data_IF_258296890189
#
_entry.id   IF_258296890189
#
_cell.length_a   1.000
_cell.length_b   1.000
_cell.length_c   1.000
_cell.angle_alpha   90.00
_cell.angle_beta   90.00
_cell.angle_gamma   90.00
#
_symmetry.space_group_name_H-M   'P 1'
#
loop_
_entity.id
_entity.type
_entity.pdbx_description
1 polymer ?
#
# COMPACT_ATOMS: atom_id res chain seq x y z
N UNK A 1 -101.70 14.85 -23.25
CA UNK A 1 -102.95 15.01 -23.64
C UNK A 1 -103.75 13.89 -22.21
N UNK A 2 -103.55 14.18 -21.24
CA UNK A 2 -105.17 13.38 -20.66
C UNK A 2 -104.16 12.11 -19.46
N UNK A 3 -104.60 12.71 -18.16
CA UNK A 3 -104.52 11.89 -17.03
C UNK A 3 -105.47 10.93 -17.04
N UNK A 4 -104.92 9.93 -16.32
CA UNK A 4 -105.74 9.15 -14.85
C UNK A 4 -105.26 8.34 -13.93
N UNK A 5 -105.04 8.79 -12.77
CA UNK A 5 -104.51 8.20 -11.65
C UNK A 5 -105.69 6.70 -11.48
N UNK A 6 -105.05 5.60 -10.94
CA UNK A 6 -105.27 4.58 -9.55
C UNK A 6 -104.36 3.69 -8.58
N UNK A 7 -104.32 4.27 -7.61
CA UNK A 7 -103.95 3.07 -6.29
C UNK A 7 -103.52 1.95 -6.54
N UNK A 8 -102.70 1.17 -6.00
CA UNK A 8 -102.97 0.24 -4.73
C UNK A 8 -101.65 0.14 -4.08
N UNK A 9 -100.82 0.35 -2.70
CA UNK A 9 -99.93 -0.72 -1.99
C UNK A 9 -98.96 -1.49 -2.76
N UNK A 10 -97.78 -1.09 -1.54
CA UNK A 10 -96.68 -1.74 -1.30
C UNK A 10 -96.33 -3.11 -1.04
N UNK A 11 -94.97 -3.52 -1.20
CA UNK A 11 -94.68 -4.66 -0.58
C UNK A 11 -92.95 -4.79 -0.89
N UNK A 12 -92.52 -3.91 -0.16
CA UNK A 12 -90.83 -3.57 -0.16
C UNK A 12 -90.08 -5.60 0.11
N UNK A 13 -89.89 -5.91 -0.20
CA UNK A 13 -89.20 -7.32 0.09
C UNK A 13 -87.68 -7.36 -0.03
N UNK A 14 -87.22 -6.73 1.61
CA UNK A 14 -85.94 -6.93 2.08
C UNK A 14 -85.17 -8.01 2.00
N UNK A 15 -84.21 -8.49 0.83
CA UNK A 15 -83.40 -9.19 0.88
C UNK A 15 -82.39 -9.06 2.00
N UNK A 16 -82.17 -9.96 3.33
CA UNK A 16 -80.98 -9.85 3.80
C UNK A 16 -80.27 -11.46 3.60
N UNK A 17 -79.17 -10.28 3.24
CA UNK A 17 -77.81 -11.21 3.04
C UNK A 17 -77.41 -11.19 4.20
N UNK A 18 -77.84 -12.73 5.20
CA UNK A 18 -76.68 -13.14 5.83
C UNK A 18 -75.67 -12.75 5.88
N UNK A 19 -74.39 -12.14 5.97
CA UNK A 19 -73.09 -12.24 6.00
C UNK A 19 -72.57 -13.37 7.25
N UNK A 20 -72.62 -14.55 7.11
CA UNK A 20 -71.71 -15.25 7.91
C UNK A 20 -70.37 -15.11 8.34
N UNK A 21 -69.89 -14.22 9.22
CA UNK A 21 -68.49 -13.72 9.61
C UNK A 21 -68.29 -15.38 10.08
N UNK A 22 -67.20 -15.94 10.09
CA UNK A 22 -66.31 -16.95 10.73
C UNK A 22 -65.60 -16.67 11.53
N UNK A 23 -66.41 -17.75 12.42
CA UNK A 23 -66.92 -17.70 13.53
C UNK A 23 -64.57 -18.24 14.22
N UNK A 24 -63.91 -17.00 14.25
CA UNK A 24 -62.73 -17.53 14.74
C UNK A 24 -62.35 -18.02 16.04
N UNK A 25 -62.41 -19.63 15.83
CA UNK A 25 -61.83 -20.33 17.09
C UNK A 25 -60.61 -19.63 17.11
N UNK A 26 -60.47 -19.22 18.38
CA UNK A 26 -58.81 -19.05 19.29
C UNK A 26 -58.60 -20.42 19.29
N UNK A 27 -57.64 -20.89 19.04
CA UNK A 27 -56.99 -22.61 19.11
C UNK A 27 -56.45 -22.18 20.72
N UNK A 28 -57.04 -23.20 21.75
CA UNK A 28 -56.37 -23.48 22.92
C UNK A 28 -54.88 -23.65 22.95
N UNK A 29 -54.18 -22.59 23.41
CA UNK A 29 -52.96 -22.43 23.88
C UNK A 29 -52.51 -24.32 24.79
N UNK A 30 -52.02 -25.08 25.07
CA UNK A 30 -51.61 -26.06 25.94
C UNK A 30 -50.18 -26.42 26.08
N UNK A 31 -50.03 -26.54 27.40
CA UNK A 31 -48.39 -26.73 27.69
C UNK A 31 -48.65 -28.40 27.60
N UNK A 32 -47.58 -29.16 26.97
CA UNK A 32 -47.15 -30.70 26.48
C UNK A 32 -46.03 -30.81 26.09
N UNK A 33 -45.61 -32.28 25.50
CA UNK A 33 -44.59 -32.66 24.93
C UNK A 33 -45.00 -33.10 24.15
N UNK A 34 -44.36 -33.54 22.62
CA UNK A 34 -43.90 -33.84 21.61
C UNK A 34 -42.69 -34.53 21.15
N UNK A 35 -42.84 -34.89 20.30
CA UNK A 35 -41.39 -35.10 19.12
C UNK A 35 -41.80 -34.31 17.82
N UNK A 36 -40.73 -33.66 18.02
CA UNK A 36 -40.28 -32.98 16.37
C UNK A 36 -40.07 -33.71 15.34
N UNK A 37 -40.24 -33.17 14.01
CA UNK A 37 -39.78 -33.92 12.96
C UNK A 37 -38.31 -34.55 12.67
N UNK A 38 -37.37 -33.65 13.24
CA UNK A 38 -35.92 -34.09 13.57
C UNK A 38 -35.59 -35.08 14.52
N UNK A 39 -36.60 -35.58 15.24
CA UNK A 39 -36.59 -36.86 16.45
C UNK A 39 -36.51 -35.81 18.01
N UNK A 40 -36.30 -34.84 17.88
CA UNK A 40 -36.25 -34.08 19.54
C UNK A 40 -37.21 -33.86 19.93
N UNK A 41 -37.64 -34.02 21.42
CA UNK A 41 -38.48 -33.90 22.35
C UNK A 41 -38.40 -32.60 22.94
N UNK A 42 -39.78 -31.95 22.34
CA UNK A 42 -40.35 -30.86 22.67
C UNK A 42 -41.30 -30.52 23.87
N UNK A 43 -40.86 -29.86 24.86
CA UNK A 43 -41.50 -29.53 25.61
C UNK A 43 -42.40 -27.77 25.99
N UNK A 44 -43.38 -27.58 26.13
CA UNK A 44 -43.85 -25.90 25.92
C UNK A 44 -44.82 -26.27 25.54
N UNK A 45 -45.65 -24.58 24.78
CA UNK A 45 -46.63 -24.33 24.07
C UNK A 45 -46.87 -25.09 23.14
N UNK A 46 -48.14 -25.18 22.98
CA UNK A 46 -48.99 -25.98 21.74
C UNK A 46 -50.16 -25.59 21.62
N UNK A 47 -49.96 -25.32 19.67
CA UNK A 47 -51.35 -24.79 19.20
C UNK A 47 -51.94 -25.77 18.54
N UNK A 48 -52.84 -26.31 18.31
CA UNK A 48 -53.32 -27.36 17.48
C UNK A 48 -52.79 -28.41 17.64
N UNK A 49 -51.90 -29.27 18.68
CA UNK A 49 -50.82 -30.14 18.86
C UNK A 49 -49.50 -29.68 18.52
N UNK A 50 -49.26 -28.71 17.86
CA UNK A 50 -48.30 -28.23 17.45
C UNK A 50 -47.20 -27.43 18.01
N UNK A 51 -45.90 -27.24 18.46
CA UNK A 51 -45.13 -26.19 18.63
C UNK A 51 -45.40 -25.16 18.12
N UNK A 52 -45.70 -24.21 19.17
CA UNK A 52 -46.09 -22.49 18.81
C UNK A 52 -45.40 -21.90 20.40
N UNK A 53 -45.68 -20.80 20.36
CA UNK A 53 -45.07 -19.93 21.72
C UNK A 53 -43.77 -20.52 22.33
N UNK A 54 -43.44 -20.15 23.58
CA UNK A 54 -42.34 -20.48 24.22
C UNK A 54 -42.22 -22.12 24.58
N UNK A 55 -41.22 -22.47 24.29
CA UNK A 55 -40.78 -24.12 24.78
C UNK A 55 -38.89 -24.43 24.11
N UNK A 56 -38.61 -25.55 24.78
CA UNK A 56 -37.45 -26.48 25.07
C UNK A 56 -37.25 -27.43 24.12
N UNK A 57 -36.27 -27.86 23.09
CA UNK A 57 -36.28 -29.28 21.98
C UNK A 57 -35.00 -29.39 22.92
N UNK A 58 -35.27 -30.46 23.31
CA UNK A 58 -33.63 -31.89 23.27
C UNK A 58 -33.51 -33.06 22.29
N UNK A 59 -32.43 -32.77 21.90
CA UNK A 59 -32.09 -33.67 20.52
C UNK A 59 -30.96 -34.59 20.94
N UNK A 60 -31.45 -35.55 20.42
CA UNK A 60 -30.66 -37.23 20.47
C UNK A 60 -29.36 -36.83 20.76
N UNK A 61 -28.38 -36.07 20.05
CA UNK A 61 -27.01 -35.60 20.09
C UNK A 61 -26.37 -35.12 21.09
N UNK A 62 -27.68 -34.62 22.09
CA UNK A 62 -27.53 -33.70 23.64
C UNK A 62 -27.30 -32.17 22.84
N UNK A 63 -27.94 -31.98 21.81
CA UNK A 63 -28.15 -30.23 21.59
C UNK A 63 -29.61 -29.96 22.62
N UNK A 64 -29.51 -28.72 22.84
CA UNK A 64 -31.14 -28.34 23.40
C UNK A 64 -30.89 -26.46 22.65
N UNK A 65 -32.71 -26.69 22.52
CA UNK A 65 -32.69 -25.45 21.99
C UNK A 65 -33.55 -24.81 22.99
N UNK A 66 -33.60 -23.70 23.40
CA UNK A 66 -34.63 -23.22 24.22
C UNK A 66 -35.38 -21.57 23.40
N UNK A 67 -36.56 -21.23 23.58
CA UNK A 67 -37.00 -19.79 23.11
C UNK A 67 -37.94 -20.50 22.27
N UNK A 68 -38.63 -18.93 21.02
CA UNK A 68 -39.78 -19.26 20.13
C UNK A 68 -40.24 -20.27 19.14
N UNK A 69 -41.20 -20.76 19.31
CA UNK A 69 -41.71 -21.85 17.82
C UNK A 69 -42.97 -21.50 17.17
N UNK A 70 -42.51 -21.75 15.80
CA UNK A 70 -43.61 -21.12 15.17
C UNK A 70 -44.14 -22.89 14.72
N UNK A 71 -45.10 -23.24 14.43
CA UNK A 71 -45.53 -24.58 13.27
C UNK A 71 -43.93 -25.55 13.75
N UNK A 72 -43.91 -25.81 15.06
CA UNK A 72 -42.47 -26.57 14.72
C UNK A 72 -41.34 -26.05 14.87
N UNK A 73 -41.18 -24.93 14.03
CA UNK A 73 -39.84 -24.51 13.70
C UNK A 73 -39.25 -23.36 14.67
N UNK A 74 -38.08 -23.50 14.83
CA UNK A 74 -37.66 -22.56 15.91
C UNK A 74 -37.54 -21.19 15.03
N UNK A 75 -38.04 -20.20 16.02
CA UNK A 75 -38.67 -18.79 15.36
C UNK A 75 -38.18 -18.03 16.51
N UNK A 76 -38.26 -16.88 16.33
CA UNK A 76 -38.39 -15.57 17.05
C UNK A 76 -37.01 -15.46 18.12
N UNK A 77 -36.99 -14.87 19.24
CA UNK A 77 -35.85 -15.23 20.20
C UNK A 77 -35.33 -16.40 20.54
N UNK A 78 -34.01 -17.48 20.72
CA UNK A 78 -34.06 -18.51 20.86
C UNK A 78 -32.35 -18.85 21.51
N UNK A 79 -32.15 -19.31 22.32
CA UNK A 79 -30.87 -19.94 22.70
C UNK A 79 -30.59 -21.44 22.50
N UNK A 80 -29.91 -21.50 21.61
CA UNK A 80 -28.77 -23.01 21.43
C UNK A 80 -27.83 -23.39 21.76
N UNK A 81 -28.04 -24.15 22.48
CA UNK A 81 -26.51 -24.60 23.17
C UNK A 81 -26.22 -26.17 22.44
N UNK A 82 -25.11 -26.17 21.67
CA UNK A 82 -24.45 -27.55 21.13
C UNK A 82 -24.15 -28.35 22.22
N UNK A 83 -23.76 -29.66 21.86
CA UNK A 83 -23.29 -31.16 22.47
C UNK A 83 -21.44 -30.40 22.28
N UNK A 84 -20.94 -29.91 21.32
CA UNK A 84 -19.48 -29.16 21.12
C UNK A 84 -19.18 -28.46 22.64
N UNK A 85 -20.26 -27.66 23.33
CA UNK A 85 -20.16 -26.90 24.21
C UNK A 85 -20.24 -25.30 23.75
N UNK A 86 -20.56 -25.03 22.32
CA UNK A 86 -20.80 -24.23 21.75
C UNK A 86 -21.94 -23.35 21.77
N UNK A 87 -22.34 -22.16 21.41
CA UNK A 87 -23.77 -21.80 22.00
C UNK A 87 -23.94 -20.54 21.00
N UNK A 88 -25.46 -20.59 20.49
CA UNK A 88 -26.18 -19.06 19.98
C UNK A 88 -26.90 -18.47 20.51
N UNK A 89 -27.00 -17.53 20.60
CA UNK A 89 -28.51 -16.70 21.61
C UNK A 89 -28.54 -15.72 20.47
N UNK A 90 -29.99 -15.52 19.76
CA UNK A 90 -30.52 -14.61 18.90
C UNK A 90 -31.71 -15.09 18.53
N UNK A 91 -31.87 -14.57 17.36
CA UNK A 91 -33.13 -14.84 16.19
C UNK A 91 -33.24 -15.93 15.26
N UNK A 92 -33.99 -16.46 15.66
CA UNK A 92 -34.31 -17.56 14.39
C UNK A 92 -35.40 -17.36 13.42
N UNK A 93 -35.19 -17.94 12.16
CA UNK A 93 -36.44 -18.33 11.64
C UNK A 93 -36.35 -19.16 10.67
N UNK A 94 -37.48 -20.05 10.58
CA UNK A 94 -37.30 -21.64 10.31
C UNK A 94 -36.56 -22.13 10.37
N UNK A 95 -35.80 -22.30 11.44
CA UNK A 95 -34.99 -23.25 12.00
C UNK A 95 -33.27 -22.62 11.60
N UNK A 96 -33.38 -21.35 11.23
CA UNK A 96 -32.22 -20.68 10.60
C UNK A 96 -31.94 -19.44 11.55
N UNK A 97 -30.94 -19.28 11.94
CA UNK A 97 -30.13 -18.13 12.74
C UNK A 97 -31.05 -17.02 11.53
N UNK A 98 -31.30 -15.90 11.66
CA UNK A 98 -31.48 -14.75 11.50
C UNK A 98 -31.65 -13.93 11.70
N UNK A 99 -31.27 -12.43 11.90
CA UNK A 99 -31.51 -11.51 12.56
C UNK A 99 -30.34 -11.15 13.48
N UNK A 100 -30.38 -10.61 14.40
CA UNK A 100 -29.29 -10.22 15.87
C UNK A 100 -29.06 -11.50 16.44
N UNK A 101 -27.82 -11.59 16.83
CA UNK A 101 -27.31 -12.89 17.96
C UNK A 101 -25.60 -12.66 18.01
N UNK A 102 -25.56 -13.44 18.73
CA UNK A 102 -24.38 -13.92 19.43
C UNK A 102 -23.85 -15.23 19.17
N UNK A 103 -22.90 -15.63 18.91
CA UNK A 103 -22.68 -16.71 18.81
C UNK A 103 -21.16 -16.42 19.61
N UNK A 104 -21.29 -17.93 20.78
CA UNK A 104 -19.79 -18.51 21.83
C UNK A 104 -19.20 -19.42 20.94
N UNK A 105 -18.19 -19.95 20.50
CA UNK A 105 -17.52 -20.64 20.28
C UNK A 105 -17.12 -21.49 21.21
N UNK A 106 -16.81 -22.40 20.95
CA UNK A 106 -15.70 -23.42 22.49
C UNK A 106 -14.30 -23.14 22.71
N UNK A 107 -13.56 -22.10 21.51
CA UNK A 107 -11.92 -21.88 21.82
C UNK A 107 -12.38 -20.50 22.24
N UNK A 108 -13.45 -19.97 22.95
CA UNK A 108 -13.61 -19.06 23.44
C UNK A 108 -13.75 -17.25 22.55
N UNK A 109 -13.78 -17.58 21.05
CA UNK A 109 -14.13 -16.74 20.30
C UNK A 109 -15.91 -16.37 20.10
N UNK A 110 -16.17 -15.36 20.29
CA UNK A 110 -17.28 -14.69 20.32
C UNK A 110 -17.80 -13.56 18.94
N UNK A 111 -18.95 -13.59 18.14
CA UNK A 111 -19.30 -12.94 17.22
C UNK A 111 -20.46 -12.43 18.07
N UNK A 112 -20.49 -11.39 17.40
CA UNK A 112 -21.83 -10.20 18.19
C UNK A 112 -22.26 -9.97 16.82
N UNK A 113 -23.45 -10.22 16.29
CA UNK A 113 -23.77 -9.05 14.69
C UNK A 113 -25.08 -9.93 14.11
N UNK A 114 -25.13 -9.42 12.82
CA UNK A 114 -26.04 -9.96 12.01
C UNK A 114 -25.90 -11.15 11.31
N UNK A 115 -27.04 -12.29 11.71
CA UNK A 115 -26.77 -13.26 10.71
C UNK A 115 -28.24 -13.38 9.27
N UNK A 116 -27.79 -14.14 8.29
CA UNK A 116 -28.85 -14.57 7.49
C UNK A 116 -28.60 -15.78 7.28
N UNK A 117 -29.62 -16.95 6.94
CA UNK A 117 -29.29 -17.93 6.59
C UNK A 117 -28.39 -18.78 7.66
N UNK A 118 -28.37 -18.95 8.84
CA UNK A 118 -27.49 -19.59 9.36
C UNK A 118 -25.60 -18.55 9.14
N UNK A 119 -25.40 -17.69 8.71
CA UNK A 119 -24.67 -17.60 7.97
C UNK A 119 -24.45 -16.01 8.82
N UNK A 120 -22.92 -15.50 9.30
CA UNK A 120 -22.66 -14.49 9.29
C UNK A 120 -22.90 -12.99 8.72
N UNK A 121 -23.50 -12.18 7.85
CA UNK A 121 -24.32 -11.51 7.23
C UNK A 121 -24.49 -10.25 7.49
N UNK A 122 -23.99 -8.59 6.78
CA UNK A 122 -23.80 -7.69 7.34
C UNK A 122 -23.02 -7.43 8.80
N UNK A 123 -23.62 -6.47 8.91
CA UNK A 123 -22.77 -5.85 10.33
C UNK A 123 -22.37 -6.66 11.78
N UNK A 124 -21.18 -6.83 12.02
CA UNK A 124 -20.89 -7.45 12.91
C UNK A 124 -19.43 -7.54 13.86
N UNK A 125 -19.06 -8.01 14.62
CA UNK A 125 -18.27 -7.45 15.63
C UNK A 125 -17.23 -8.88 16.32
N UNK A 126 -16.49 -9.49 15.70
CA UNK A 126 -16.07 -10.65 15.96
C UNK A 126 -14.51 -10.29 16.95
N UNK A 127 -14.61 -11.15 18.21
CA UNK A 127 -14.03 -10.77 19.54
C UNK A 127 -13.08 -12.76 19.49
N UNK A 128 -11.67 -12.31 19.28
CA UNK A 128 -11.13 -13.82 19.35
C UNK A 128 -10.11 -13.78 20.72
N UNK A 129 -9.72 -15.42 20.68
CA UNK A 129 -9.66 -15.41 22.00
C UNK A 129 -8.21 -14.90 22.38
N UNK A 130 -7.51 -14.45 21.21
CA UNK A 130 -6.21 -13.89 21.55
C UNK A 130 -6.13 -12.40 21.93
N UNK A 131 -7.63 -12.23 22.00
CA UNK A 131 -7.62 -10.41 22.22
C UNK A 131 -7.86 -9.99 21.46
N UNK A 132 -7.30 -10.56 19.87
CA UNK A 132 -7.87 -9.50 18.62
C UNK A 132 -9.47 -8.81 18.42
N UNK A 133 -9.76 -8.63 17.98
CA UNK A 133 -11.21 -8.01 17.20
C UNK A 133 -10.86 -7.34 15.89
N UNK A 134 -12.38 -7.68 15.39
CA UNK A 134 -12.72 -7.33 13.80
C UNK A 134 -14.62 -6.23 14.21
N UNK A 135 -14.33 -5.60 13.66
CA UNK A 135 -15.73 -4.69 13.32
C UNK A 135 -15.78 -4.50 11.98
N UNK A 136 -16.98 -4.87 11.35
CA UNK A 136 -17.17 -4.54 10.08
C UNK A 136 -18.13 -5.15 9.39
N UNK A 137 -18.27 -5.02 8.12
CA UNK A 137 -18.78 -6.27 7.50
C UNK A 137 -18.75 -7.65 6.86
N UNK A 138 -19.72 -8.39 6.82
CA UNK A 138 -19.65 -9.62 6.65
C UNK A 138 -20.37 -10.50 6.07
N UNK A 139 -19.99 -11.37 4.90
CA UNK A 139 -20.44 -11.55 3.79
C UNK A 139 -20.62 -13.65 3.51
N UNK A 140 -20.84 -14.56 3.73
CA UNK A 140 -21.09 -15.48 3.76
C UNK A 140 -19.83 -16.50 4.68
N UNK A 141 -20.17 -15.35 6.17
CA UNK A 141 -19.18 -15.87 7.22
C UNK A 141 -17.58 -15.60 6.63
N UNK A 142 -17.19 -14.49 5.67
CA UNK A 142 -16.00 -14.32 5.29
C UNK A 142 -16.55 -12.39 6.02
N UNK A 143 -15.42 -12.20 6.21
CA UNK A 143 -14.89 -10.44 6.36
C UNK A 143 -15.29 -10.12 4.98
N UNK A 144 -16.06 -8.97 4.65
CA UNK A 144 -16.43 -8.78 3.56
C UNK A 144 -16.88 -6.74 3.33
N UNK A 145 -16.29 -5.94 2.61
CA UNK A 145 -16.62 -4.85 2.70
C UNK A 145 -15.80 -3.64 3.75
N UNK A 146 -16.13 -2.72 4.33
CA UNK A 146 -15.45 -1.88 5.32
C UNK A 146 -15.14 -2.64 6.96
N UNK A 147 -13.94 -2.89 6.91
CA UNK A 147 -13.99 -3.02 8.42
C UNK A 147 -12.56 -2.83 9.25
N UNK A 148 -12.41 -2.56 10.71
CA UNK A 148 -11.62 -2.64 11.32
C UNK A 148 -11.30 -3.48 12.39
N UNK A 149 -9.57 -3.99 11.67
CA UNK A 149 -9.64 -5.70 12.68
C UNK A 149 -8.23 -4.73 14.07
N UNK A 150 -7.97 -5.10 15.10
CA UNK A 150 -7.25 -4.88 15.74
C UNK A 150 -7.12 -5.67 16.37
N UNK A 151 -5.74 -6.09 16.32
CA UNK A 151 -4.41 -6.99 16.82
C UNK A 151 -4.58 -6.67 18.10
N UNK A 152 -3.74 -8.20 19.18
CA UNK A 152 -3.61 -7.95 20.58
C UNK A 152 -2.75 -6.94 21.01
N UNK A 153 -1.61 -6.91 20.22
CA UNK A 153 -0.71 -5.83 20.49
C UNK A 153 -1.08 -4.38 20.08
N UNK A 154 -2.37 -3.36 19.51
CA UNK A 154 -2.85 -2.26 19.74
C UNK A 154 -2.56 -2.57 17.72
N UNK A 155 -1.82 -2.86 17.24
CA UNK A 155 -1.70 -2.82 15.64
C UNK A 155 -3.18 -2.58 15.44
N UNK A 156 -3.78 -2.35 14.45
CA UNK A 156 -4.29 -2.35 13.39
C UNK A 156 -4.45 -2.04 11.92
N UNK A 157 -5.07 -2.30 11.23
CA UNK A 157 -5.74 -2.35 10.02
C UNK A 157 -7.32 -1.69 9.92
N UNK A 158 -7.52 -1.12 8.92
CA UNK A 158 -8.68 -0.10 8.84
C UNK A 158 -8.97 -0.12 7.82
N UNK A 159 -9.96 -0.93 7.13
CA UNK A 159 -10.10 -0.57 5.31
C UNK A 159 -11.09 -1.93 4.76
N UNK A 160 -11.30 -1.65 3.30
CA UNK A 160 -11.12 -2.87 2.76
C UNK A 160 -11.10 -4.22 2.77
N UNK A 161 -11.74 -5.02 2.82
CA UNK A 161 -11.96 -6.63 3.03
C UNK A 161 -12.78 -7.13 1.69
N UNK A 162 -11.99 -8.15 1.31
CA UNK A 162 -12.56 -9.66 0.70
C UNK A 162 -12.19 -10.36 0.87
N UNK A 163 -13.38 -11.14 0.91
CA UNK A 163 -13.23 -12.94 1.31
C UNK A 163 -12.17 -13.50 2.55
N UNK A 164 -11.96 -12.63 3.75
CA UNK A 164 -10.97 -12.31 4.61
C UNK A 164 -9.89 -11.97 4.30
N UNK A 165 -9.40 -11.14 3.05
CA UNK A 165 -8.11 -10.70 2.76
C UNK A 165 -8.60 -9.17 2.74
N UNK A 166 -7.50 -8.39 3.45
CA UNK A 166 -7.00 -6.99 3.24
C UNK A 166 -7.10 -6.58 1.72
N UNK A 167 -7.73 -5.78 1.15
CA UNK A 167 -7.67 -5.13 -0.12
C UNK A 167 -8.47 -3.98 -0.24
N UNK A 168 -8.52 -3.39 -1.82
CA UNK A 168 -9.26 -2.18 -1.99
C UNK A 168 -8.02 -1.22 -1.29
N UNK A 169 -8.61 -0.25 -0.57
CA UNK A 169 -8.17 0.99 0.37
C UNK A 169 -8.19 0.87 1.98
N UNK A 170 -6.92 0.78 2.35
CA UNK A 170 -6.97 0.51 3.65
C UNK A 170 -5.89 1.39 4.38
N UNK A 171 -5.99 1.50 5.55
CA UNK A 171 -4.58 1.91 6.62
C UNK A 171 -3.72 0.54 7.11
N UNK A 172 -2.80 0.91 7.53
CA UNK A 172 -2.57 -0.28 8.24
C UNK A 172 -1.49 0.47 9.18
N UNK A 173 -1.81 0.38 10.50
CA UNK A 173 -0.83 1.05 11.52
C UNK A 173 -0.22 -0.12 12.18
N UNK A 174 1.21 -0.25 12.35
CA UNK A 174 1.80 -0.81 13.17
C UNK A 174 1.80 -1.27 14.73
N UNK A 175 1.90 -0.31 15.14
CA UNK A 175 1.82 0.46 16.64
C UNK A 175 3.38 1.03 16.77
N UNK A 176 3.98 0.20 16.02
CA UNK A 176 5.66 0.57 16.34
C UNK A 176 6.27 1.86 15.55
N UNK A 177 5.39 3.08 15.43
CA UNK A 177 5.57 3.96 14.33
C UNK A 177 5.80 4.01 13.21
N UNK A 178 5.09 2.48 12.66
CA UNK A 178 5.43 2.03 11.04
C UNK A 178 3.68 2.08 10.58
N UNK A 179 3.54 2.76 9.63
CA UNK A 179 2.06 2.80 9.32
C UNK A 179 2.19 2.73 7.17
N UNK A 180 0.97 1.90 6.65
CA UNK A 180 1.11 2.13 5.55
C UNK A 180 -0.47 2.77 5.26
N UNK A 181 -0.39 3.89 4.04
CA UNK A 181 -1.87 4.32 3.65
C UNK A 181 -2.09 3.72 2.36
N UNK A 182 -2.82 3.32 1.55
CA UNK A 182 -3.00 2.67 0.27
C UNK A 182 -3.49 1.70 -0.06
N UNK A 183 -3.31 1.23 -1.54
CA UNK A 183 -3.94 0.07 -1.88
C UNK A 183 -3.27 -1.52 -1.59
N UNK A 184 -4.69 -2.30 -1.39
CA UNK A 184 -4.24 -3.75 -0.56
C UNK A 184 -4.83 -4.57 -2.13
N UNK A 185 -4.16 -5.52 -1.97
CA UNK A 185 -4.78 -6.74 -2.81
C UNK A 185 -4.28 -8.22 -2.50
N UNK A 186 -5.39 -8.87 -1.63
CA UNK A 186 -4.65 -10.50 -1.11
C UNK A 186 -3.76 -10.58 -0.19
N UNK A 187 -4.34 -9.38 0.95
CA UNK A 187 -3.33 -9.22 2.02
C UNK A 187 -2.11 -8.35 1.79
N UNK A 188 -1.66 -8.19 0.50
CA UNK A 188 -0.59 -7.34 0.55
C UNK A 188 -0.41 -6.17 -0.03
N UNK A 189 0.19 -5.02 0.04
CA UNK A 189 0.16 -3.63 -0.26
C UNK A 189 0.16 -3.87 -1.49
N UNK A 190 -0.46 -3.13 -2.93
CA UNK A 190 -0.13 -3.01 -4.05
C UNK A 190 -1.05 -2.29 -4.87
N UNK A 191 -0.48 -1.57 -5.81
CA UNK A 191 -0.69 0.04 -6.22
C UNK A 191 -0.42 1.20 -5.62
N UNK A 192 -1.23 2.04 -5.75
CA UNK A 192 -0.45 3.36 -4.81
C UNK A 192 -0.68 3.58 -3.52
N UNK A 193 0.23 3.50 -2.73
CA UNK A 193 0.28 3.92 -1.43
C UNK A 193 1.60 4.82 -0.36
N UNK A 194 1.13 5.54 0.48
CA UNK A 194 2.44 6.08 1.19
C UNK A 194 2.41 4.86 2.20
N UNK A 195 4.24 4.95 2.80
CA UNK A 195 4.09 3.98 4.18
C UNK A 195 5.38 5.15 4.48
N UNK A 196 5.20 5.22 5.76
CA UNK A 196 5.53 6.07 7.25
C UNK A 196 6.85 4.98 8.02
N UNK A 197 7.98 5.32 7.72
CA UNK A 197 8.91 4.34 8.51
C UNK A 197 8.89 5.04 9.96
N UNK A 198 9.51 4.16 10.74
CA UNK A 198 9.56 4.60 12.35
C UNK A 198 10.66 5.59 12.71
N UNK A 199 11.24 5.57 11.44
CA UNK A 199 12.74 6.26 11.59
C UNK A 199 12.62 7.91 11.09
N UNK A 200 11.35 7.74 10.58
CA UNK A 200 10.55 9.09 10.27
C UNK A 200 10.56 8.99 9.03
N UNK A 201 11.22 8.60 7.71
CA UNK A 201 11.41 8.76 6.97
C UNK A 201 9.62 8.26 6.13
N UNK A 202 9.43 8.77 4.82
CA UNK A 202 8.73 8.11 3.78
C UNK A 202 8.46 8.11 2.54
N UNK A 203 7.96 6.96 2.05
CA UNK A 203 7.97 6.65 0.63
C UNK A 203 6.36 7.22 0.36
N UNK A 204 6.37 7.50 -0.91
CA UNK A 204 4.97 7.93 -1.35
C UNK A 204 5.24 7.18 -2.61
N UNK A 205 4.28 5.96 -3.51
CA UNK A 205 4.76 5.75 -4.72
C UNK A 205 4.21 4.32 -4.87
N UNK A 206 4.35 3.86 -6.20
CA UNK A 206 4.05 2.21 -6.65
C UNK A 206 4.72 1.39 -5.95
N UNK A 207 3.59 0.23 -5.29
CA UNK A 207 4.08 -1.21 -4.81
C UNK A 207 3.64 -2.41 -5.08
N UNK A 208 4.14 -3.21 -5.51
CA UNK A 208 3.39 -4.51 -5.71
C UNK A 208 3.98 -5.93 -5.22
N UNK A 209 3.13 -6.70 -4.86
CA UNK A 209 3.31 -7.71 -3.91
C UNK A 209 4.49 -7.01 -2.41
N UNK A 210 4.02 -6.07 -2.22
CA UNK A 210 4.24 -5.87 -0.74
C UNK A 210 5.86 -5.16 -1.14
N UNK A 211 6.01 -4.80 -2.00
CA UNK A 211 7.50 -4.16 -2.86
C UNK A 211 7.71 -3.17 -3.06
N UNK A 212 8.23 -2.03 -3.55
CA UNK A 212 8.30 -0.69 -4.21
C UNK A 212 8.62 -1.27 -5.20
N UNK A 213 7.71 -1.21 -6.72
CA UNK A 213 8.26 -1.36 -7.81
C UNK A 213 7.49 -0.34 -8.70
N UNK A 214 7.66 0.24 -9.57
CA UNK A 214 7.33 1.79 -10.43
C UNK A 214 7.72 2.76 -10.18
N UNK A 215 6.94 3.83 -9.67
CA UNK A 215 7.46 5.02 -9.49
C UNK A 215 7.45 5.67 -8.11
N UNK A 216 8.34 6.31 -7.62
CA UNK A 216 7.59 6.62 -6.07
C UNK A 216 8.86 7.86 -5.56
N UNK A 217 8.60 8.47 -4.81
CA UNK A 217 8.80 9.90 -4.21
C UNK A 217 9.25 9.26 -2.70
N UNK A 218 10.65 8.70 -2.11
CA UNK A 218 11.32 8.79 -1.26
C UNK A 218 11.88 10.28 -0.20
N UNK A 219 11.39 10.67 1.04
CA UNK A 219 11.66 11.45 1.68
C UNK A 219 12.55 11.32 2.77
N UNK A 220 13.31 11.56 2.62
CA UNK A 220 14.65 11.10 4.08
C UNK A 220 14.25 12.50 5.20
N UNK A 221 14.49 11.37 6.50
CA UNK A 221 14.11 12.37 7.71
C UNK A 221 15.80 13.71 7.57
N UNK A 222 16.01 13.57 7.34
CA UNK A 222 17.33 14.41 7.23
C UNK A 222 17.00 15.24 6.15
N UNK A 223 16.32 15.79 5.26
CA UNK A 223 15.89 16.53 4.05
C UNK A 223 15.72 16.51 2.70
N UNK A 224 16.98 15.42 3.05
CA UNK A 224 17.17 14.53 1.29
C UNK A 224 15.98 13.92 0.88
N UNK A 225 15.76 13.98 -0.61
CA UNK A 225 14.66 13.29 -1.08
C UNK A 225 14.75 12.53 -2.64
N UNK A 226 14.68 11.55 -2.75
CA UNK A 226 14.51 10.84 -3.93
C UNK A 226 13.64 11.07 -4.77
N UNK A 227 13.39 11.03 -5.78
CA UNK A 227 12.31 10.68 -6.71
C UNK A 227 12.43 9.97 -8.13
N UNK A 228 11.91 9.62 -8.61
CA UNK A 228 12.67 8.04 -9.48
C UNK A 228 11.75 6.76 -9.49
N UNK A 229 12.49 5.59 -10.31
CA UNK A 229 12.08 4.48 -10.57
C UNK A 229 12.38 3.37 -9.39
N UNK A 230 11.62 2.60 -9.13
CA UNK A 230 12.05 1.43 -7.64
C UNK A 230 11.80 -0.25 -8.74
N UNK A 231 12.74 -0.82 -8.31
CA UNK A 231 12.21 -2.70 -9.11
C UNK A 231 13.00 -2.88 -7.23
N UNK A 232 11.87 -4.00 -7.29
CA UNK A 232 11.72 -4.99 -6.10
C UNK A 232 12.52 -4.48 -5.38
N UNK A 233 11.94 -3.04 -4.36
CA UNK A 233 12.25 -2.15 -3.17
C UNK A 233 13.96 -1.81 -3.74
N UNK A 234 14.49 -1.58 -4.50
CA UNK A 234 15.90 -0.93 -4.49
C UNK A 234 15.47 0.46 -5.82
N UNK A 235 16.15 1.37 -5.86
CA UNK A 235 16.26 2.43 -6.43
C UNK A 235 16.53 2.07 -8.13
N UNK A 236 16.24 1.88 -8.88
CA UNK A 236 16.48 1.92 -10.28
C UNK A 236 16.38 2.55 -11.79
N UNK A 237 16.83 2.78 -12.57
CA UNK A 237 16.75 3.45 -13.45
C UNK A 237 16.59 4.94 -13.39
N UNK A 238 15.58 5.20 -14.23
CA UNK A 238 16.10 7.07 -13.80
C UNK A 238 16.00 7.39 -12.81
N UNK A 239 15.91 8.41 -12.10
CA UNK A 239 15.73 9.74 -11.21
C UNK A 239 16.46 10.94 -10.60
N UNK A 240 16.01 11.52 -9.58
CA UNK A 240 16.46 12.37 -8.82
C UNK A 240 16.86 12.78 -7.23
N UNK A 241 17.95 12.46 -6.98
CA UNK A 241 18.23 12.88 -5.93
C UNK A 241 18.79 14.13 -5.48
N UNK A 242 17.54 14.96 -4.58
CA UNK A 242 17.68 16.07 -4.00
C UNK A 242 18.07 16.31 -2.72
N UNK A 243 19.59 17.06 -2.43
CA UNK A 243 20.22 16.91 -1.26
C UNK A 243 19.89 17.92 -0.20
N UNK A 244 19.30 17.79 0.95
CA UNK A 244 19.22 18.18 2.31
C UNK A 244 19.72 19.97 2.17
N UNK A 245 21.39 19.71 1.78
CA UNK A 245 22.29 20.68 1.16
C UNK A 245 22.23 21.54 -0.03
N UNK A 246 21.07 21.26 -0.85
CA UNK A 246 21.44 21.72 -2.01
C UNK A 246 21.45 21.54 -3.02
N UNK A 247 22.81 19.98 -3.23
CA UNK A 247 23.09 19.77 -3.97
C UNK A 247 21.78 18.76 -4.69
N UNK A 248 22.29 18.45 -6.18
CA UNK A 248 20.61 17.56 -6.73
C UNK A 248 21.98 16.46 -7.60
N UNK A 249 21.18 15.41 -7.79
CA UNK A 249 22.01 14.45 -8.34
C UNK A 249 20.66 14.13 -9.63
N UNK A 250 21.03 14.02 -11.00
CA UNK A 250 20.14 13.42 -11.83
C UNK A 250 20.43 12.63 -12.59
N UNK A 251 19.57 11.35 -13.03
CA UNK A 251 20.12 10.21 -14.08
C UNK A 251 19.96 9.08 -13.67
N UNK A 252 20.82 7.66 -14.07
CA UNK A 252 20.52 6.16 -13.51
C UNK A 252 20.89 5.77 -12.44
N UNK A 253 19.79 5.18 -11.61
CA UNK A 253 20.56 4.35 -10.80
C UNK A 253 20.63 2.50 -10.91
N UNK A 254 21.13 1.76 -10.36
CA UNK A 254 21.53 0.34 -10.21
C UNK A 254 21.53 0.10 -9.07
N UNK A 255 20.51 -1.10 -8.10
CA UNK A 255 20.49 -1.31 -7.10
C UNK A 255 20.88 -0.28 -6.18
N UNK A 256 20.10 1.27 -6.05
CA UNK A 256 20.60 1.94 -5.20
C UNK A 256 21.59 3.21 -5.25
N UNK A 257 21.90 3.22 -6.14
CA UNK A 257 23.19 3.84 -6.55
C UNK A 257 23.42 4.15 -7.78
N UNK A 258 24.18 5.44 -7.52
CA UNK A 258 24.34 6.22 -8.95
C UNK A 258 24.78 5.19 -9.57
N UNK A 259 24.39 5.19 -11.42
CA UNK A 259 25.34 4.45 -12.16
C UNK A 259 24.73 5.36 -13.45
N UNK A 260 25.31 4.75 -14.89
CA UNK A 260 25.58 4.81 -15.79
C UNK A 260 25.46 6.44 -16.53
N UNK A 261 24.19 6.98 -17.13
CA UNK A 261 24.51 9.01 -17.24
C UNK A 261 23.70 9.48 -16.39
N UNK A 262 24.86 10.53 -16.28
CA UNK A 262 24.07 11.46 -14.91
C UNK A 262 24.76 12.62 -14.95
N UNK A 263 24.26 13.43 -14.04
CA UNK A 263 24.41 14.94 -13.67
C UNK A 263 24.18 15.30 -12.64
N UNK A 264 25.26 15.89 -11.98
CA UNK A 264 25.43 16.40 -10.68
C UNK A 264 25.64 18.05 -10.27
N UNK A 265 25.02 18.16 -9.82
CA UNK A 265 25.19 19.94 -9.61
C UNK A 265 25.44 20.21 -8.10
N UNK A 266 26.19 20.70 -7.95
CA UNK A 266 27.05 21.12 -6.07
C UNK A 266 26.15 22.38 -6.20
N UNK A 267 25.11 22.78 -5.45
CA UNK A 267 24.48 23.62 -4.84
C UNK A 267 24.08 24.56 -6.27
N UNK A 268 24.02 24.58 -7.47
CA UNK A 268 24.03 25.35 -8.76
C UNK A 268 25.04 26.01 -8.88
N UNK A 269 26.28 25.60 -8.33
CA UNK A 269 27.84 26.34 -8.78
C UNK A 269 28.98 25.78 -9.04
N UNK A 270 28.30 23.99 -9.11
CA UNK A 270 29.38 23.46 -10.16
C UNK A 270 28.88 22.13 -10.74
N UNK A 271 28.97 21.50 -11.48
CA UNK A 271 28.52 20.72 -12.74
C UNK A 271 29.28 19.63 -12.91
N UNK A 272 28.86 18.19 -12.73
CA UNK A 272 29.49 17.48 -13.51
C UNK A 272 28.39 16.63 -14.34
N UNK A 273 28.63 16.14 -15.46
CA UNK A 273 27.92 15.34 -16.23
C UNK A 273 28.43 14.72 -17.25
N UNK A 274 28.33 13.04 -16.88
CA UNK A 274 29.05 11.84 -17.63
C UNK A 274 29.01 10.74 -16.86
N UNK A 275 29.66 10.00 -16.99
CA UNK A 275 29.47 8.32 -16.96
C UNK A 275 29.76 8.17 -15.04
N UNK A 276 28.84 7.06 -14.36
CA UNK A 276 28.64 6.71 -13.16
C UNK A 276 28.63 5.59 -12.89
N UNK A 277 29.93 5.35 -11.99
CA UNK A 277 29.71 3.63 -11.34
C UNK A 277 29.93 3.56 -9.88
N UNK A 278 28.68 3.20 -9.20
CA UNK A 278 28.90 2.74 -7.95
C UNK A 278 29.15 4.27 -6.84
N UNK A 279 27.99 5.17 -7.48
CA UNK A 279 28.27 6.45 -6.83
C UNK A 279 29.79 7.31 -6.93
N UNK A 280 30.41 7.09 -8.09
CA UNK A 280 31.85 7.72 -8.64
C UNK A 280 31.48 8.09 -10.10
N UNK A 281 31.97 9.42 -10.26
CA UNK A 281 32.43 9.97 -11.71
C UNK A 281 33.59 8.43 -12.03
N UNK A 282 33.04 7.97 -13.70
CA UNK A 282 33.65 7.40 -14.26
C UNK A 282 33.54 7.58 -15.29
N UNK A 283 34.25 6.52 -16.82
CA UNK A 283 33.77 6.63 -18.10
C UNK A 283 34.71 8.21 -18.70
N UNK A 284 33.61 8.73 -19.49
CA UNK A 284 33.71 9.90 -20.00
C UNK A 284 33.00 11.01 -19.15
N UNK A 285 33.24 12.49 -18.93
CA UNK A 285 32.13 13.49 -18.60
C UNK A 285 32.88 14.75 -18.64
N UNK A 286 32.04 15.99 -18.32
CA UNK A 286 32.29 17.13 -18.30
C UNK A 286 32.29 17.78 -16.58
N UNK A 287 33.50 17.87 -15.90
CA UNK A 287 33.26 18.89 -14.61
C UNK A 287 33.27 20.53 -14.95
N UNK A 288 32.36 20.93 -14.56
CA UNK A 288 32.58 22.61 -14.52
C UNK A 288 32.38 22.58 -13.30
N UNK A 289 33.91 23.79 -12.41
CA UNK A 289 33.99 24.20 -11.59
C UNK A 289 33.21 25.64 -11.47
N UNK A 290 33.34 25.65 -10.00
CA UNK A 290 32.88 27.41 -9.61
C UNK A 290 33.30 28.39 -10.05
N UNK A 291 34.80 27.93 -10.26
CA UNK A 291 35.76 29.26 -11.01
C UNK A 291 35.47 29.48 -12.35
N UNK A 292 34.64 29.05 -12.78
CA UNK A 292 34.43 28.76 -14.24
C UNK A 292 35.59 27.81 -15.21
N UNK A 293 36.20 27.21 -14.36
CA UNK A 293 37.53 25.84 -15.04
C UNK A 293 36.47 24.68 -15.77
N UNK A 294 36.51 23.85 -16.84
CA UNK A 294 35.99 23.42 -17.47
C UNK A 294 36.47 21.92 -17.87
N UNK A 295 36.52 21.04 -17.23
CA UNK A 295 37.40 19.79 -17.94
C UNK A 295 36.30 18.80 -18.73
N UNK A 296 36.96 18.18 -20.05
CA UNK A 296 35.91 17.30 -20.52
C UNK A 296 36.88 16.24 -21.12
N UNK A 297 36.75 15.08 -20.51
CA UNK A 297 38.01 13.96 -20.66
C UNK A 297 37.46 12.37 -19.80
N UNK A 298 38.05 11.96 -19.48
CA UNK A 298 38.14 10.17 -19.06
C UNK A 298 38.28 10.75 -17.53
N UNK A 299 37.59 9.80 -16.57
CA UNK A 299 37.52 9.44 -15.03
C UNK A 299 37.61 8.36 -14.85
N UNK A 300 37.93 8.17 -13.53
CA UNK A 300 38.37 6.83 -12.60
C UNK A 300 38.11 7.11 -11.19
N UNK A 301 37.12 6.42 -10.69
CA UNK A 301 36.61 6.64 -9.07
C UNK A 301 36.91 8.08 -8.42
N UNK A 302 35.91 9.17 -9.15
CA UNK A 302 36.33 10.53 -9.07
C UNK A 302 37.59 11.26 -9.22
N UNK A 303 38.56 10.61 -9.81
CA UNK A 303 39.52 11.84 -10.34
C UNK A 303 39.54 11.53 -12.20
N UNK A 304 40.38 12.67 -12.54
CA UNK A 304 40.76 13.19 -14.05
C UNK A 304 41.61 11.50 -14.39
N UNK A 305 40.66 11.08 -15.23
CA UNK A 305 42.09 9.51 -15.71
C UNK A 305 41.50 9.09 -17.02
N UNK A 306 43.13 8.95 -17.84
CA UNK A 306 42.93 9.16 -19.58
C UNK A 306 42.80 10.53 -19.96
N UNK A 307 42.76 10.46 -21.53
CA UNK A 307 42.87 11.89 -22.19
C UNK A 307 42.06 12.66 -21.67
N UNK A 308 42.12 14.19 -22.03
CA UNK A 308 40.98 15.50 -21.42
C UNK A 308 41.56 16.43 -21.97
N UNK A 309 40.84 17.33 -21.86
CA UNK A 309 40.73 19.39 -22.34
C UNK A 309 40.51 19.77 -21.13
N UNK A 310 41.44 20.32 -20.49
CA UNK A 310 40.94 21.58 -19.12
C UNK A 310 40.82 23.07 -20.24
N UNK A 311 40.01 23.23 -19.71
CA UNK A 311 39.69 24.55 -19.73
C UNK A 311 39.60 25.65 -19.25
N UNK A 312 40.77 26.81 -18.88
CA UNK A 312 40.53 27.65 -17.63
C UNK A 312 39.78 28.90 -17.86
N UNK A 313 38.89 29.75 -16.96
CA UNK A 313 38.32 30.42 -16.89
C UNK A 313 38.73 31.72 -17.43
N UNK A 314 40.54 31.68 -17.47
CA UNK A 314 41.40 32.89 -17.80
C UNK A 314 41.70 32.99 -18.99
N UNK A 315 41.34 31.85 -19.88
CA UNK A 315 41.54 31.80 -21.26
C UNK A 315 42.28 30.66 -22.10
N UNK A 316 43.10 30.13 -20.54
CA UNK A 316 44.31 29.41 -20.98
C UNK A 316 43.72 27.87 -21.51
N UNK A 317 43.84 27.36 -21.51
CA UNK A 317 43.60 25.62 -22.49
C UNK A 317 44.95 24.62 -21.92
N UNK A 318 44.43 23.64 -21.28
CA UNK A 318 45.75 22.33 -21.20
C UNK A 318 44.86 21.17 -21.91
N UNK A 319 45.33 20.46 -22.86
CA UNK A 319 44.88 19.33 -23.65
C UNK A 319 46.46 18.18 -23.15
N UNK A 320 45.72 17.08 -22.41
CA UNK A 320 46.94 16.30 -22.32
C UNK A 320 46.14 14.59 -21.64
N UNK A 321 47.11 14.07 -20.97
CA UNK A 321 46.43 12.49 -20.28
C UNK A 321 46.85 12.76 -18.86
N UNK A 322 45.70 12.41 -17.93
CA UNK A 322 45.87 12.28 -16.81
C UNK A 322 45.45 10.93 -16.24
N UNK A 323 46.48 10.56 -14.59
CA UNK A 323 46.40 9.54 -14.07
C UNK A 323 46.29 9.76 -13.11
N UNK A 324 45.23 9.32 -12.22
CA UNK A 324 44.97 9.43 -10.57
C UNK A 324 44.88 11.13 -10.68
N UNK A 325 43.97 11.97 -10.79
CA UNK A 325 44.02 13.31 -10.85
C UNK A 325 45.26 13.98 -11.40
N UNK A 326 46.03 13.66 -12.00
CA UNK A 326 47.46 14.18 -12.16
C UNK A 326 47.84 13.91 -13.76
N UNK A 327 48.33 14.96 -14.34
CA UNK A 327 48.79 15.46 -15.43
C UNK A 327 49.76 14.80 -15.91
N UNK A 328 49.63 13.50 -16.49
CA UNK A 328 50.53 12.29 -16.75
C UNK A 328 50.59 11.84 -18.28
N UNK A 329 51.86 12.05 -19.45
CA UNK A 329 52.04 12.26 -20.57
C UNK A 329 52.34 13.24 -21.62
N UNK A 330 52.25 12.95 -22.49
CA UNK A 330 52.24 14.08 -23.61
C UNK A 330 50.94 14.92 -23.42
N UNK A 331 51.92 16.26 -23.30
CA UNK A 331 50.62 17.54 -23.51
C UNK A 331 50.49 18.66 -24.02
N UNK A 332 49.87 19.21 -24.30
CA UNK A 332 49.51 20.86 -24.84
C UNK A 332 48.84 21.66 -24.18
N UNK A 333 50.03 22.93 -24.10
CA UNK A 333 49.85 23.76 -23.36
C UNK A 333 49.21 24.96 -24.00
N UNK A 334 48.11 25.81 -24.01
CA UNK A 334 47.76 27.17 -24.61
C UNK A 334 47.50 28.30 -23.20
N UNK A 335 48.13 29.22 -23.00
CA UNK A 335 48.28 30.22 -22.07
C UNK A 335 47.10 31.07 -22.75
N UNK A 336 46.91 32.04 -22.12
CA UNK A 336 45.53 33.35 -21.96
C UNK A 336 46.31 34.32 -23.35
N UNK A 337 47.45 34.30 -23.22
CA UNK A 337 48.34 34.68 -24.40
C UNK A 337 48.51 34.46 -25.75
N UNK A 338 47.61 33.19 -25.67
CA UNK A 338 48.09 32.47 -27.21
C UNK A 338 49.46 32.01 -27.43
N UNK A 339 50.15 31.63 -26.35
CA UNK A 339 51.64 30.93 -26.12
C UNK A 339 51.19 29.52 -26.35
N UNK A 340 51.78 28.90 -27.08
CA UNK A 340 51.75 27.06 -26.95
C UNK A 340 52.40 26.91 -26.28
N UNK A 341 52.56 25.88 -25.62
CA UNK A 341 53.56 24.76 -24.77
C UNK A 341 53.82 23.20 -25.36
N UNK A 342 53.94 22.40 -25.89
CA UNK A 342 54.05 21.39 -25.85
C UNK A 342 55.07 20.52 -25.00
N UNK A 343 54.34 19.58 -24.13
CA UNK A 343 55.54 19.49 -23.05
C UNK A 343 55.01 17.69 -22.24
N UNK A 344 55.61 17.63 -21.68
CA UNK A 344 55.11 16.03 -21.55
C UNK A 344 55.12 16.36 -19.72
N UNK A 345 54.16 15.83 -18.79
CA UNK A 345 54.17 15.65 -17.23
C UNK A 345 54.17 14.23 -16.82
N UNK A 346 55.02 13.90 -15.75
CA UNK A 346 54.93 12.69 -14.69
C UNK A 346 54.29 13.08 -13.45
N UNK A 347 53.01 12.50 -13.21
CA UNK A 347 52.52 12.39 -12.06
C UNK A 347 52.48 13.77 -11.10
N UNK A 348 51.83 14.64 -12.24
CA UNK A 348 51.52 16.26 -12.40
C UNK A 348 52.93 17.06 -12.65
N UNK A 349 54.15 16.48 -12.81
CA UNK A 349 54.97 17.81 -12.99
C UNK A 349 55.63 17.71 -14.07
N UNK A 350 55.64 18.62 -14.74
CA UNK A 350 56.64 18.68 -16.22
C UNK A 350 58.25 17.99 -15.84
N UNK A 351 58.08 16.86 -16.76
CA UNK A 351 59.60 16.51 -17.13
C UNK A 351 59.34 15.59 -18.96
N UNK A 352 60.32 15.58 -19.20
CA UNK A 352 61.49 15.94 -20.60
C UNK A 352 61.17 16.93 -21.08
N UNK A 353 60.86 16.65 -22.54
CA UNK A 353 61.37 17.84 -23.65
C UNK A 353 60.10 18.62 -23.59
N UNK A 354 60.46 20.44 -24.17
CA UNK A 354 59.43 20.77 -24.68
C UNK A 354 59.52 21.98 -25.48
N UNK A 355 58.84 22.24 -26.55
CA UNK A 355 58.92 23.06 -26.98
C UNK A 355 57.94 24.55 -27.23
N UNK A 356 57.95 25.70 -27.03
CA UNK A 356 57.26 26.46 -26.53
C UNK A 356 56.97 27.36 -28.07
N UNK A 357 55.83 27.90 -28.05
CA UNK A 357 55.49 28.49 -29.48
C UNK A 357 54.50 30.23 -29.23
N UNK A 358 54.90 31.28 -30.10
CA UNK A 358 54.52 32.12 -29.96
C UNK A 358 53.01 31.67 -30.50
N UNK A 359 52.12 32.94 -30.52
CA UNK A 359 50.61 32.88 -31.06
C UNK A 359 50.77 33.15 -32.52
N UNK A 360 51.49 33.07 -33.30
CA UNK A 360 51.64 33.38 -34.45
C UNK A 360 52.36 31.39 -35.14
N UNK A 361 52.87 31.25 -33.88
CA UNK A 361 52.99 30.09 -34.13
C UNK A 361 55.08 29.70 -34.28
N UNK A 362 55.47 30.73 -34.44
CA UNK A 362 57.04 30.69 -33.97
C UNK A 362 57.96 29.84 -32.86
N UNK A 363 58.45 28.97 -33.04
CA UNK A 363 59.01 28.35 -32.01
C UNK A 363 59.88 29.76 -31.27
N UNK A 364 59.86 29.65 -30.08
CA UNK A 364 59.90 31.02 -28.78
C UNK A 364 61.31 30.37 -28.15
N UNK A 365 61.47 29.35 -27.67
CA UNK A 365 62.18 28.51 -26.86
C UNK A 365 62.22 26.70 -27.23
N UNK A 366 62.93 26.06 -26.71
CA UNK A 366 62.88 24.81 -26.96
C UNK A 366 63.72 24.51 -25.16
N UNK A 367 63.16 23.25 -24.72
CA UNK A 367 64.32 22.45 -23.87
C UNK A 367 64.20 21.46 -23.12
N UNK A 368 64.26 21.04 -21.86
CA UNK A 368 64.26 19.76 -21.01
C UNK A 368 63.48 20.00 -19.98
N UNK A 369 62.54 20.26 -19.23
CA UNK A 369 62.36 19.98 -18.33
C UNK A 369 62.47 18.02 -17.02
N UNK A 370 63.18 18.57 -15.72
CA UNK A 370 63.24 17.48 -15.09
C UNK A 370 62.60 17.83 -13.77
N UNK A 371 61.73 16.99 -13.10
CA UNK A 371 61.12 17.83 -11.94
C UNK A 371 60.36 19.08 -11.63
N UNK A 372 59.93 19.70 -13.03
CA UNK A 372 59.69 21.38 -12.71
C UNK A 372 60.28 22.25 -13.60
N UNK A 373 61.75 21.75 -13.57
CA UNK A 373 62.68 23.11 -13.34
C UNK A 373 63.51 22.47 -14.99
N UNK A 374 63.97 23.72 -16.15
CA UNK A 374 64.37 23.86 -16.95
C UNK A 374 65.93 23.59 -16.58
N UNK A 375 66.61 22.35 -17.40
CA UNK A 375 67.87 21.69 -17.24
C UNK A 375 68.88 21.57 -18.19
N UNK A 376 68.06 22.30 -19.50
CA UNK A 376 68.67 22.54 -20.72
C UNK A 376 68.17 23.67 -21.59
#
# INVERSE_FOLDING_TARGET
MKHRSSFLTYILALFLISSSVPAVHAQKIMVGSCTLRDGAVYTGELVGGKPNGKGRAVYSNGDTYEGEFVKGLRHGEGTFNYADGSRYEGNWTKNERNGKGTFYAVNNNRYVGLWYRNKKEGSGTMYYYNGARYEGSWKNDKRNGKGLYTYENGAFYKGDWVDDKKSGKGIFDWGDGEKYEGSWANNERNGRGTYFYATGDYYVGDWKNDMQDGRGIYKFKNGDVYEGQYLLGERSGEGTMRFASGDTYTGSFLQGEQSGKGTFIWKGVATYTGDWQHNMMHGHGVYKWKNGDEYNGGWKNNAMDGEGILRYANGGRFKGSFSAGKRDGKSIEIKSDGTRIDCTYKQGVKHGPFVEYDANGNVTKKGEYSNGRIVK
#
